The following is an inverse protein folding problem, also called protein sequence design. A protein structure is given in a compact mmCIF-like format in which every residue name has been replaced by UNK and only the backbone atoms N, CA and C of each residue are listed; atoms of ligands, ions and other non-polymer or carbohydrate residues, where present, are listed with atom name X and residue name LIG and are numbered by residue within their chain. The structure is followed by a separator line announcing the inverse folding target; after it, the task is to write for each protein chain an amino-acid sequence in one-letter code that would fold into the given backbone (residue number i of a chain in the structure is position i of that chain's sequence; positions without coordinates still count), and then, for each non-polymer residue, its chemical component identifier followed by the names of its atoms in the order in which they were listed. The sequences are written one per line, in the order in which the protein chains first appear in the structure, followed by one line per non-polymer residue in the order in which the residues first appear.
data_IF_832660756513
#
_entry.id   IF_832660756513
#
_cell.length_a   1.000
_cell.length_b   1.000
_cell.length_c   1.000
_cell.angle_alpha   90.00
_cell.angle_beta   90.00
_cell.angle_gamma   90.00
#
_symmetry.space_group_name_H-M   'P 1'
#
loop_
_entity.id
_entity.type
_entity.pdbx_description
1 polymer ?
#
# COMPACT_ATOMS: atom_id res chain seq x y z
N UNK A 1 9.36 -13.98 1.14
CA UNK A 1 9.78 -12.00 1.22
C UNK A 1 8.72 -11.30 2.49
N UNK A 2 9.24 -11.04 3.21
CA UNK A 2 8.78 -10.05 4.04
C UNK A 2 7.48 -9.16 3.25
N UNK A 3 6.29 -9.48 3.63
CA UNK A 3 5.10 -8.31 2.68
C UNK A 3 5.69 -7.07 2.55
N UNK A 4 6.66 -6.33 4.12
CA UNK A 4 6.28 -4.87 4.04
C UNK A 4 8.07 -4.30 3.07
N UNK A 5 8.44 -5.30 2.39
CA UNK A 5 9.50 -5.30 1.25
C UNK A 5 9.03 -4.84 -0.08
N UNK A 6 7.39 -4.93 -0.30
CA UNK A 6 6.88 -4.88 -1.21
C UNK A 6 6.59 -3.35 -1.58
N UNK A 7 7.44 -2.58 -1.33
CA UNK A 7 7.28 -0.63 -1.40
C UNK A 7 8.36 -0.12 -2.02
N UNK A 8 8.59 1.02 -2.33
CA UNK A 8 9.31 1.90 -3.04
C UNK A 8 10.29 2.44 -2.02
N UNK A 9 11.83 2.32 -1.74
CA UNK A 9 12.73 2.24 -0.50
C UNK A 9 12.52 4.12 -0.07
N UNK A 10 12.01 4.96 -0.88
CA UNK A 10 11.57 6.59 -0.36
C UNK A 10 10.50 6.38 0.18
N UNK A 11 9.52 5.46 0.51
CA UNK A 11 8.36 5.79 1.03
C UNK A 11 8.47 4.81 2.42
N UNK A 12 9.63 4.44 2.46
CA UNK A 12 9.35 4.01 4.57
C UNK A 12 10.21 5.14 5.36
N UNK A 13 10.22 6.33 5.33
CA UNK A 13 9.65 7.29 5.38
C UNK A 13 8.94 8.39 5.66
N UNK A 14 8.13 7.98 4.94
CA UNK A 14 6.90 8.95 4.32
C UNK A 14 5.88 8.78 5.58
N UNK A 15 5.78 8.39 6.94
CA UNK A 15 5.13 7.79 8.03
C UNK A 15 5.59 9.48 8.94
N UNK A 16 7.03 9.81 8.69
CA UNK A 16 7.26 10.65 9.21
C UNK A 16 6.88 12.45 8.95
N UNK A 17 6.76 12.15 7.73
CA UNK A 17 6.64 13.74 6.67
C UNK A 17 5.30 14.05 6.49
N UNK A 18 3.86 12.97 7.17
CA UNK A 18 2.80 13.91 7.32
C UNK A 18 2.67 14.24 8.58
N UNK A 19 1.54 16.05 8.20
CA UNK A 19 1.55 16.62 9.39
C UNK A 19 0.96 16.13 10.46
N UNK A 20 1.37 16.98 11.29
CA UNK A 20 1.02 16.45 12.81
C UNK A 20 -0.54 16.07 13.40
N UNK A 21 -0.96 15.10 13.52
CA UNK A 21 -2.62 14.93 13.88
C UNK A 21 -2.73 14.39 12.65
N UNK A 22 -2.46 13.88 11.57
CA UNK A 22 -2.93 13.04 10.75
C UNK A 22 -3.75 11.45 11.07
N UNK A 23 -5.02 11.73 10.98
CA UNK A 23 -5.74 10.93 11.23
C UNK A 23 -6.22 9.70 10.06
N UNK A 24 -6.88 10.53 8.79
CA UNK A 24 -7.03 9.69 7.94
C UNK A 24 -6.01 10.00 6.77
N UNK A 25 -5.82 8.84 5.68
CA UNK A 25 -5.21 9.73 4.21
C UNK A 25 -5.60 8.80 3.28
N UNK A 26 -6.11 9.28 2.12
CA UNK A 26 -7.40 9.20 1.16
C UNK A 26 -6.16 8.89 -0.03
N UNK A 27 -6.24 7.92 -0.41
CA UNK A 27 -5.43 7.34 -1.91
C UNK A 27 -6.69 7.26 -3.06
N UNK A 28 -5.77 7.29 -4.11
CA UNK A 28 -7.06 7.07 -5.35
C UNK A 28 -5.87 6.60 -6.65
N UNK A 29 -6.19 5.44 -6.98
CA UNK A 29 -6.07 4.93 -8.34
C UNK A 29 -6.33 5.43 -9.57
N UNK A 30 -5.75 6.42 -10.46
CA UNK A 30 -6.41 6.82 -11.88
C UNK A 30 -5.76 6.70 -13.28
N UNK A 31 -6.27 6.34 -14.14
CA UNK A 31 -5.80 6.20 -15.25
C UNK A 31 -4.90 7.51 -15.72
N UNK A 32 -4.15 7.95 -15.65
CA UNK A 32 -2.63 8.80 -15.96
C UNK A 32 -3.14 9.88 -17.47
N UNK A 33 -2.88 9.18 -18.32
CA UNK A 33 -2.39 9.12 -19.51
C UNK A 33 -2.92 7.84 -20.49
N UNK A 34 -3.67 8.68 -21.63
CA UNK A 34 -3.43 7.09 -22.79
C UNK A 34 -2.42 7.63 -23.64
N UNK A 35 -1.36 7.77 -23.67
CA UNK A 35 -0.35 8.06 -24.68
C UNK A 35 0.48 7.04 -25.01
N UNK A 36 0.26 5.78 -24.57
CA UNK A 36 0.83 4.73 -24.58
C UNK A 36 -0.06 3.43 -25.26
N UNK A 37 -1.26 3.95 -25.08
CA UNK A 37 -2.61 3.45 -25.89
C UNK A 37 -2.30 3.53 -27.35
N UNK A 38 -3.19 2.64 -27.93
CA UNK A 38 -3.64 2.48 -29.27
C UNK A 38 -4.07 3.80 -29.57
N UNK A 39 -3.83 4.26 -30.99
CA UNK A 39 -4.71 5.62 -31.16
C UNK A 39 -6.21 5.02 -31.09
N UNK A 40 -7.00 6.47 -30.48
CA UNK A 40 -8.40 6.24 -30.26
C UNK A 40 -8.93 5.90 -28.93
N UNK A 41 -8.03 5.27 -28.42
CA UNK A 41 -8.04 4.63 -27.06
C UNK A 41 -8.37 6.39 -26.19
N UNK A 42 -9.55 6.38 -25.77
CA UNK A 42 -9.92 7.51 -24.78
C UNK A 42 -9.88 6.98 -23.27
N UNK A 43 -10.79 5.43 -23.01
CA UNK A 43 -11.00 5.07 -21.93
C UNK A 43 -9.89 3.94 -21.61
N UNK A 44 -10.50 3.38 -19.98
CA UNK A 44 -9.58 1.92 -19.60
C UNK A 44 -10.80 1.27 -19.10
N UNK A 45 -10.33 0.02 -19.42
CA UNK A 45 -11.19 -1.32 -18.48
C UNK A 45 -10.94 -1.28 -17.21
N UNK A 46 -11.98 -0.99 -16.31
CA UNK A 46 -11.60 -1.37 -14.62
C UNK A 46 -11.54 -2.51 -14.69
N UNK A 47 -10.35 -3.39 -14.16
CA UNK A 47 -10.07 -4.98 -14.23
C UNK A 47 -9.16 -5.41 -13.13
N UNK A 48 -9.16 -6.35 -12.81
CA UNK A 48 -7.68 -7.39 -11.72
C UNK A 48 -8.05 -6.89 -10.48
N UNK A 49 -8.52 -5.31 -10.34
CA UNK A 49 -8.62 -5.09 -8.20
C UNK A 49 -9.19 -6.02 -7.47
N UNK A 50 -9.97 -6.47 -7.91
CA UNK A 50 -10.40 -7.87 -6.39
C UNK A 50 -9.42 -8.52 -6.79
N UNK A 51 -8.68 -8.96 -7.16
CA UNK A 51 -7.64 -10.47 -7.62
C UNK A 51 -6.29 -9.97 -7.11
N UNK A 52 -5.39 -8.71 -6.98
CA UNK A 52 -4.70 -7.60 -6.55
C UNK A 52 -4.73 -7.80 -5.63
N UNK A 53 -6.04 -7.48 -4.62
CA UNK A 53 -6.30 -6.97 -3.34
C UNK A 53 -6.95 -8.53 -2.27
N UNK A 54 -7.47 -8.96 -3.71
CA UNK A 54 -6.66 -10.68 -2.56
C UNK A 54 -5.35 -11.26 -2.55
N UNK A 55 -5.00 -11.00 -3.39
CA UNK A 55 -3.42 -11.42 -3.45
C UNK A 55 -2.69 -10.96 -2.32
N UNK A 56 -2.80 -9.33 -2.08
CA UNK A 56 -2.13 -8.59 -0.77
C UNK A 56 -2.52 -9.03 0.26
N UNK A 57 -4.21 -9.30 0.11
CA UNK A 57 -4.15 -10.08 2.02
C UNK A 57 -3.49 -11.29 2.07
N UNK A 58 -3.78 -12.13 1.14
CA UNK A 58 -3.14 -13.16 1.15
C UNK A 58 -1.64 -13.01 1.28
N UNK A 59 -0.89 -12.28 1.01
CA UNK A 59 0.66 -12.20 0.97
C UNK A 59 1.40 -11.75 2.35
N UNK A 60 0.48 -10.44 2.88
CA UNK A 60 0.46 -10.17 4.04
C UNK A 60 0.31 -11.11 4.93
N UNK A 61 -0.62 -11.93 4.88
CA UNK A 61 -1.01 -12.72 6.27
C UNK A 61 0.00 -13.92 5.96
N UNK A 62 0.66 -14.53 4.99
CA UNK A 62 1.73 -15.50 4.71
C UNK A 62 2.75 -15.49 5.24
N UNK A 63 3.30 -13.97 4.94
CA UNK A 63 4.70 -13.55 5.27
C UNK A 63 5.13 -12.29 5.67
N UNK A 64 4.37 -11.74 6.56
CA UNK A 64 4.04 -10.36 7.58
C UNK A 64 3.37 -11.30 8.83
N UNK A 65 1.79 -11.41 8.53
CA UNK A 65 1.07 -11.60 9.91
C UNK A 65 1.18 -13.04 10.29
N UNK A 66 1.70 -14.19 9.56
CA UNK A 66 1.66 -15.73 10.45
C UNK A 66 2.67 -16.04 11.09
N UNK A 67 3.95 -15.01 9.81
CA UNK A 67 5.02 -15.27 10.95
C UNK A 67 5.36 -14.47 12.09
N UNK A 68 6.59 -14.98 13.14
CA UNK A 68 7.04 -14.55 14.66
C UNK A 68 7.06 -13.47 14.30
N UNK A 69 6.85 -12.16 15.11
CA UNK A 69 6.38 -10.95 14.98
C UNK A 69 8.37 -10.53 15.35
N UNK A 70 8.99 -11.25 16.17
CA UNK A 70 10.65 -10.86 16.40
C UNK A 70 11.32 -11.24 14.45
N UNK A 71 11.01 -12.38 14.24
CA UNK A 71 11.40 -12.43 13.35
C UNK A 71 11.84 -10.87 11.55
N UNK A 72 10.66 -10.89 11.58
CA UNK A 72 10.41 -10.31 10.48
C UNK A 72 10.00 -8.38 10.69
N UNK A 73 10.26 -8.44 12.04
CA UNK A 73 10.47 -6.99 12.36
C UNK A 73 11.60 -6.54 12.37
N UNK A 74 12.82 -7.51 12.80
CA UNK A 74 14.43 -7.59 13.22
C UNK A 74 15.14 -7.37 11.53
N UNK A 75 14.30 -8.38 11.04
CA UNK A 75 14.73 -8.32 9.40
C UNK A 75 14.73 -7.16 8.37
N UNK A 76 13.44 -6.69 9.08
CA UNK A 76 13.03 -5.12 8.10
C UNK A 76 14.17 -4.26 8.96
N UNK A 77 13.99 -4.18 10.15
CA UNK A 77 15.10 -3.41 11.17
C UNK A 77 16.46 -2.90 10.53
N UNK A 78 17.12 -4.28 9.96
CA UNK A 78 18.50 -4.51 9.43
C UNK A 78 18.24 -3.88 8.59
N UNK A 79 17.44 -4.58 7.63
CA UNK A 79 17.69 -4.09 6.18
C UNK A 79 17.29 -2.76 6.06
N UNK A 80 16.82 -1.98 6.63
CA UNK A 80 16.24 -0.17 6.34
C UNK A 80 17.26 0.53 6.96
N UNK A 81 18.09 0.14 8.64
CA UNK A 81 19.07 0.90 8.83
C UNK A 81 20.07 0.67 7.78
N UNK A 82 20.28 -0.37 7.54
CA UNK A 82 21.13 -0.55 6.45
C UNK A 82 21.41 0.66 5.17
N UNK A 83 19.99 0.51 4.44
CA UNK A 83 19.50 1.22 3.91
C UNK A 83 19.23 2.61 3.26
N UNK A 84 19.05 3.17 4.63
CA UNK A 84 18.78 4.75 5.15
C UNK A 84 20.28 5.06 5.90
N UNK A 85 21.25 4.20 6.29
CA UNK A 85 22.48 4.39 7.02
C UNK A 85 22.05 5.29 8.14
N UNK A 86 21.05 4.43 8.91
CA UNK A 86 20.74 5.01 10.30
C UNK A 86 20.18 4.23 11.25
N UNK A 87 19.65 4.42 12.39
CA UNK A 87 18.90 3.66 13.49
C UNK A 87 17.36 3.86 13.52
N UNK A 88 16.84 2.54 12.36
CA UNK A 88 15.74 2.90 11.89
C UNK A 88 14.80 2.41 12.62
N UNK A 89 13.74 3.63 13.22
CA UNK A 89 12.59 3.45 14.36
C UNK A 89 11.26 2.03 13.34
N UNK A 90 11.24 1.20 13.54
CA UNK A 90 10.02 0.01 13.71
C UNK A 90 8.63 -0.18 14.32
N UNK A 91 8.42 1.11 15.08
CA UNK A 91 7.52 0.86 16.15
C UNK A 91 6.31 0.58 15.71
N UNK A 92 6.16 1.46 14.47
CA UNK A 92 4.98 1.39 13.49
C UNK A 92 4.53 0.19 12.68
N UNK A 93 5.90 -0.71 12.40
CA UNK A 93 5.33 -1.82 11.49
C UNK A 93 5.34 -3.00 12.63
N UNK A 94 5.77 -2.54 13.89
CA UNK A 94 5.33 -3.53 15.04
C UNK A 94 3.87 -3.72 15.71
N UNK A 95 4.11 -2.33 15.48
CA UNK A 95 2.28 -2.42 15.73
C UNK A 95 1.30 -2.93 14.70
N UNK A 96 1.50 -2.75 13.45
CA UNK A 96 0.99 -2.71 12.06
C UNK A 96 0.66 -4.86 12.54
N UNK A 97 1.94 -5.26 13.01
CA UNK A 97 2.09 -6.67 13.60
C UNK A 97 1.07 -7.33 14.67
N UNK A 98 0.92 -6.38 15.39
CA UNK A 98 -0.10 -6.79 16.70
C UNK A 98 -1.43 -6.73 15.83
N UNK A 99 -1.42 -6.04 15.14
CA UNK A 99 -2.98 -5.92 14.85
C UNK A 99 -3.39 -6.90 14.05
N UNK A 100 -2.42 -7.66 13.36
CA UNK A 100 -3.19 -8.87 12.47
C UNK A 100 -3.91 -8.67 11.55
N UNK A 101 -4.02 -7.55 10.48
CA UNK A 101 -4.81 -7.47 9.63
C UNK A 101 -3.99 -6.17 8.55
N UNK A 102 -4.13 -5.74 7.32
CA UNK A 102 -4.54 -4.60 6.73
C UNK A 102 -5.38 -3.77 7.18
N UNK A 103 -5.17 -2.41 7.99
CA UNK A 103 -6.21 -2.07 8.46
C UNK A 103 -6.51 -0.59 6.65
N UNK A 104 -7.23 -1.53 6.09
CA UNK A 104 -7.25 -0.85 4.99
C UNK A 104 -9.21 -0.91 4.44
N UNK A 105 -9.31 0.13 3.98
CA UNK A 105 -10.62 0.03 3.25
C UNK A 105 -10.31 0.45 1.81
N UNK A 106 -10.76 -0.51 1.04
CA UNK A 106 -10.99 -0.08 -0.51
C UNK A 106 -12.40 -0.23 -1.40
N UNK A 107 -12.58 0.75 -1.82
CA UNK A 107 -13.74 0.23 -3.18
C UNK A 107 -13.38 0.44 -4.43
N UNK A 108 -13.50 -0.24 -5.74
CA UNK A 108 -13.37 0.02 -6.91
C UNK A 108 -14.64 -0.13 -7.98
N UNK A 109 -14.27 0.32 -8.51
CA UNK A 109 -15.63 0.10 -9.89
C UNK A 109 -15.46 -0.87 -10.29
N UNK A 110 -16.83 -1.46 -10.73
CA UNK A 110 -17.06 -3.18 -11.29
C UNK A 110 -15.81 -3.23 -12.27
N UNK A 111 -15.84 -4.88 -11.90
CA UNK A 111 -14.92 -5.08 -13.54
C UNK A 111 -15.20 -5.24 -14.93
N UNK A 112 -14.78 -4.90 -15.77
CA UNK A 112 -15.53 -4.52 -16.94
C UNK A 112 -16.16 -3.22 -17.25
N UNK A 113 -15.76 -2.42 -16.44
CA UNK A 113 -16.83 -0.88 -17.16
C UNK A 113 -15.92 -0.12 -17.50
N UNK A 114 -15.90 0.50 -18.50
CA UNK A 114 -15.03 1.20 -19.19
C UNK A 114 -15.16 3.14 -18.52
N UNK A 115 -13.85 3.12 -18.22
CA UNK A 115 -13.75 4.39 -17.42
C UNK A 115 -12.47 5.40 -18.19
N UNK A 116 -13.14 6.73 -18.41
CA UNK A 116 -12.28 7.90 -19.06
C UNK A 116 -11.03 8.25 -18.29
N UNK A 117 -9.83 8.42 -18.99
CA UNK A 117 -8.27 8.84 -18.61
C UNK A 117 -9.00 9.63 -17.49
N UNK A 118 -8.16 10.03 -16.30
CA UNK A 118 -8.13 10.70 -15.16
C UNK A 118 -9.41 10.59 -14.46
N UNK A 119 -10.18 9.65 -14.70
CA UNK A 119 -10.85 8.94 -13.01
C UNK A 119 -10.91 8.32 -12.27
N UNK A 120 -10.76 8.33 -10.94
CA UNK A 120 -10.50 7.36 -10.71
C UNK A 120 -10.92 6.28 -10.02
N UNK A 121 -10.20 4.73 -10.15
CA UNK A 121 -11.11 3.50 -10.39
C UNK A 121 -10.96 3.21 -9.10
N UNK A 122 -9.89 2.68 -8.64
CA UNK A 122 -9.92 2.52 -7.11
C UNK A 122 -9.74 3.63 -5.64
N UNK A 123 -10.34 3.70 -4.89
CA UNK A 123 -9.93 4.80 -3.47
C UNK A 123 -9.36 3.33 -2.38
N UNK A 124 -8.57 3.79 -1.70
CA UNK A 124 -8.07 3.32 -0.36
C UNK A 124 -7.96 4.34 0.91
N UNK A 125 -8.27 3.90 1.60
CA UNK A 125 -7.96 4.99 3.20
C UNK A 125 -8.34 3.98 4.02
N UNK A 126 -7.24 4.49 5.10
CA UNK A 126 -7.04 3.64 6.81
C UNK A 126 -8.68 3.36 6.94
N UNK A 127 -8.46 2.18 7.83
CA UNK A 127 -9.56 2.27 8.55
C UNK A 127 -9.16 2.38 10.51
N UNK A 128 -7.82 2.37 10.31
CA UNK A 128 -7.62 2.92 11.90
C UNK A 128 -6.42 4.14 12.35
N UNK A 129 -7.26 5.21 12.71
CA UNK A 129 -6.05 6.74 12.76
C UNK A 129 -4.32 5.96 13.11
N UNK A 130 -4.49 5.28 13.33
CA UNK A 130 -2.82 4.77 14.09
C UNK A 130 -2.16 4.68 12.89
N UNK A 131 -2.53 3.84 11.76
CA UNK A 131 -2.29 3.35 10.50
C UNK A 131 -2.27 4.74 9.86
N UNK A 132 -2.20 5.76 9.09
CA UNK A 132 -2.67 6.78 8.44
C UNK A 132 -1.73 6.78 7.26
N UNK A 133 -0.57 6.37 7.48
CA UNK A 133 0.63 6.22 6.60
C UNK A 133 0.47 4.59 5.55
N UNK A 134 -0.42 3.87 5.89
CA UNK A 134 -0.65 2.66 5.32
C UNK A 134 -1.41 2.78 4.21
N UNK A 135 -1.59 3.39 3.29
CA UNK A 135 -2.32 3.66 2.23
C UNK A 135 -1.47 3.66 0.92
N UNK A 136 -0.71 4.70 1.35
CA UNK A 136 0.57 5.05 0.55
C UNK A 136 1.93 4.76 0.37
N UNK A 137 1.53 3.84 1.59
CA UNK A 137 2.89 2.53 1.93
C UNK A 137 2.81 0.85 0.65
N UNK A 138 1.65 1.41 0.28
CA UNK A 138 0.87 0.01 -0.17
C UNK A 138 0.76 0.19 -1.89
N UNK A 139 1.16 2.00 -2.36
CA UNK A 139 0.61 2.12 -3.63
C UNK A 139 1.71 1.23 -4.51
N UNK A 140 2.79 0.98 -3.96
CA UNK A 140 4.03 0.89 -5.34
C UNK A 140 3.35 -0.56 -5.66
N UNK A 141 2.41 -1.53 -5.35
CA UNK A 141 2.08 -2.71 -5.30
C UNK A 141 0.81 -2.53 -6.34
N UNK A 142 -0.15 -1.56 -6.15
CA UNK A 142 -1.10 -1.26 -6.93
C UNK A 142 -1.17 -0.36 -8.11
#
# INVERSE_FOLDING_TARGET
MNGLFLTDGYKTGHHQQYPKGTEEVYSNWTPRSNSYAPVGCDKVVSFGQQYVFEWLHDYFEANFFSKPKDEVCNELKEELSLYLNTDYDITHFEELHDLQYLPIKVKSLPEGVEVPIKVPMVTVVNTDKKFYWITNFLETIL
#
